data_IF_593463721003
#
_entry.id   IF_593463721003
#
_cell.length_a   1.000
_cell.length_b   1.000
_cell.length_c   1.000
_cell.angle_alpha   90.00
_cell.angle_beta   90.00
_cell.angle_gamma   90.00
#
_symmetry.space_group_name_H-M   'P 1'
#
loop_
_entity.id
_entity.type
_entity.pdbx_description
1 polymer ?
#
# COMPACT_ATOMS: atom_id res chain seq x y z
N UNK A 1 -45.28 46.91 -2.27
CA UNK A 1 -46.77 46.22 -2.23
C UNK A 1 -47.11 45.10 -2.08
N UNK A 2 -46.92 43.79 -1.30
CA UNK A 2 -48.02 43.33 -0.55
C UNK A 2 -48.58 42.67 -2.16
N UNK A 3 -48.66 41.51 -2.01
CA UNK A 3 -49.11 39.90 -1.37
C UNK A 3 -50.14 39.49 -2.67
N UNK A 4 -50.19 38.22 -2.65
CA UNK A 4 -51.50 36.94 -2.97
C UNK A 4 -50.36 35.75 -3.58
N UNK A 5 -50.58 35.02 -2.56
CA UNK A 5 -51.35 33.54 -2.83
C UNK A 5 -52.11 32.97 -3.62
N UNK A 6 -51.44 32.11 -3.90
CA UNK A 6 -52.43 30.57 -4.24
C UNK A 6 -52.28 29.53 -4.49
N UNK A 7 -52.65 28.45 -3.51
CA UNK A 7 -52.15 27.33 -3.13
C UNK A 7 -53.01 26.03 -4.36
N UNK A 8 -52.11 25.22 -5.25
CA UNK A 8 -52.84 23.88 -5.47
C UNK A 8 -51.91 22.68 -4.76
N UNK A 9 -52.29 22.20 -4.31
CA UNK A 9 -52.34 20.71 -4.00
C UNK A 9 -52.08 19.64 -5.22
N UNK A 10 -51.65 18.92 -5.51
CA UNK A 10 -51.94 17.76 -6.11
C UNK A 10 -50.78 16.36 -5.05
N UNK A 11 -51.54 15.72 -4.77
CA UNK A 11 -51.11 14.34 -3.81
C UNK A 11 -51.13 13.21 -5.59
N UNK A 12 -50.06 13.17 -5.39
CA UNK A 12 -49.63 11.73 -6.22
C UNK A 12 -49.30 10.53 -5.38
N UNK A 13 -50.04 9.98 -4.90
CA UNK A 13 -49.70 8.37 -4.38
C UNK A 13 -49.77 7.37 -5.17
N UNK A 14 -48.03 7.97 -5.49
CA UNK A 14 -47.72 6.45 -5.85
C UNK A 14 -47.22 5.17 -4.78
N UNK A 15 -47.86 4.26 -4.55
CA UNK A 15 -47.80 2.94 -3.88
C UNK A 15 -46.55 2.24 -4.53
N UNK A 16 -45.34 2.35 -4.03
CA UNK A 16 -44.41 1.44 -4.30
C UNK A 16 -44.01 0.37 -3.29
N UNK A 17 -43.73 -0.54 -3.04
CA UNK A 17 -43.90 -1.78 -2.28
C UNK A 17 -42.55 -1.68 -2.27
N UNK A 18 -42.04 -1.87 -0.61
CA UNK A 18 -41.02 -2.29 0.00
C UNK A 18 -40.79 -3.53 0.35
N UNK A 19 -39.64 -4.05 -0.10
CA UNK A 19 -39.25 -5.44 -0.03
C UNK A 19 -38.65 -5.39 0.97
N UNK A 20 -38.37 -5.11 2.50
CA UNK A 20 -37.03 -5.62 3.60
C UNK A 20 -37.27 -7.40 3.38
N UNK A 21 -36.20 -7.84 2.59
CA UNK A 21 -35.33 -8.82 2.71
C UNK A 21 -34.26 -8.15 2.99
N UNK A 22 -34.00 -8.36 4.79
CA UNK A 22 -32.72 -9.09 5.55
C UNK A 22 -31.63 -9.74 4.31
N UNK A 23 -30.85 -9.29 3.81
CA UNK A 23 -29.72 -10.39 2.93
C UNK A 23 -28.98 -11.63 4.13
N UNK A 24 -29.83 -12.54 3.91
CA UNK A 24 -28.98 -14.18 4.47
C UNK A 24 -28.26 -14.30 3.95
N UNK A 25 -27.09 -14.36 4.11
CA UNK A 25 -26.50 -14.91 3.07
C UNK A 25 -26.51 -16.41 2.33
N UNK A 26 -26.75 -16.71 1.89
CA UNK A 26 -27.36 -17.96 1.34
C UNK A 26 -25.42 -18.20 0.88
N UNK A 27 -25.35 -19.66 1.72
CA UNK A 27 -24.19 -20.33 1.27
C UNK A 27 -24.47 -20.99 -0.27
N UNK A 28 -24.22 -20.59 -1.29
CA UNK A 28 -24.24 -21.49 -2.47
C UNK A 28 -23.02 -21.80 -2.60
N UNK A 29 -22.91 -23.25 -2.13
CA UNK A 29 -22.32 -24.45 -2.92
C UNK A 29 -22.62 -24.38 -4.69
N UNK A 30 -21.32 -22.94 -4.58
CA UNK A 30 -21.49 -23.04 -6.27
C UNK A 30 -19.88 -23.84 -7.28
N UNK A 31 -20.40 -24.99 -7.81
CA UNK A 31 -19.10 -25.23 -8.07
C UNK A 31 -18.58 -23.91 -9.27
N UNK A 32 -17.56 -23.50 -8.63
CA UNK A 32 -17.12 -22.19 -9.39
C UNK A 32 -15.75 -22.63 -9.53
N UNK A 33 -14.88 -22.34 -10.67
CA UNK A 33 -13.60 -22.72 -11.48
C UNK A 33 -12.61 -22.48 -10.11
N UNK A 34 -11.85 -23.14 -9.56
CA UNK A 34 -10.95 -23.23 -8.53
C UNK A 34 -10.12 -21.96 -9.00
N UNK A 35 -10.51 -20.46 -8.41
CA UNK A 35 -9.64 -19.61 -8.28
C UNK A 35 -8.52 -20.56 -7.34
N UNK A 36 -7.26 -20.43 -7.19
CA UNK A 36 -6.01 -20.70 -6.37
C UNK A 36 -5.97 -20.06 -5.75
N UNK A 37 -6.85 -20.13 -4.40
CA UNK A 37 -6.80 -19.27 -3.22
C UNK A 37 -5.59 -19.09 -2.77
N UNK A 38 -4.79 -18.26 -3.49
CA UNK A 38 -2.87 -18.10 -3.04
C UNK A 38 -3.25 -17.74 -2.12
N UNK A 39 -2.91 -18.65 -1.10
CA UNK A 39 -2.61 -19.18 0.15
C UNK A 39 -1.29 -17.48 0.69
N UNK A 40 -1.86 -16.31 0.93
CA UNK A 40 -0.52 -15.30 0.65
C UNK A 40 0.18 -15.81 1.98
N UNK A 41 1.23 -16.11 1.75
CA UNK A 41 2.70 -16.49 3.17
C UNK A 41 1.96 -15.19 4.28
N UNK A 42 2.43 -15.61 5.37
CA UNK A 42 2.38 -14.49 6.32
C UNK A 42 3.18 -13.54 6.08
N UNK A 43 3.82 -13.14 5.07
CA UNK A 43 4.40 -12.18 4.51
C UNK A 43 3.42 -11.12 3.76
N UNK A 44 2.17 -11.64 3.09
CA UNK A 44 1.83 -11.34 2.00
C UNK A 44 2.10 -11.30 0.98
N UNK A 45 1.06 -10.78 -0.06
CA UNK A 45 2.05 -10.92 -1.72
C UNK A 45 3.21 -10.29 -1.71
N UNK A 46 3.98 -10.90 -2.19
CA UNK A 46 5.10 -9.95 -2.83
C UNK A 46 4.88 -9.13 -4.25
N UNK A 47 5.42 -7.94 -4.23
CA UNK A 47 5.21 -6.73 -4.56
C UNK A 47 5.62 -6.94 -6.18
N UNK A 48 4.77 -7.15 -7.31
CA UNK A 48 5.62 -7.11 -8.72
C UNK A 48 5.82 -5.80 -9.22
N UNK A 49 5.15 -5.00 -9.10
CA UNK A 49 5.83 -3.56 -9.80
C UNK A 49 6.55 -2.46 -8.81
N UNK A 50 7.19 -3.22 -7.80
CA UNK A 50 8.23 -2.39 -6.70
C UNK A 50 8.98 -1.35 -7.57
N UNK A 51 9.80 -2.03 -8.58
CA UNK A 51 10.72 -0.54 -8.90
C UNK A 51 10.17 0.56 -9.35
N UNK A 52 8.63 0.29 -10.09
CA UNK A 52 8.21 1.69 -10.52
C UNK A 52 7.55 2.29 -9.21
N UNK A 53 6.77 1.69 -8.09
CA UNK A 53 6.48 1.92 -6.53
C UNK A 53 7.52 2.79 -6.12
N UNK A 54 9.31 1.86 -6.09
CA UNK A 54 9.86 3.05 -5.60
C UNK A 54 10.38 4.32 -6.06
N UNK A 55 10.48 3.80 -7.48
CA UNK A 55 10.52 5.86 -8.30
C UNK A 55 9.65 6.80 -8.23
N UNK A 56 8.38 6.12 -8.16
CA UNK A 56 7.14 7.34 -7.63
C UNK A 56 7.19 7.41 -6.35
N UNK A 57 7.34 6.78 -5.52
CA UNK A 57 7.29 6.91 -3.71
C UNK A 57 9.00 7.76 -3.90
N UNK A 58 10.04 7.85 -4.23
CA UNK A 58 11.25 8.44 -4.19
C UNK A 58 11.20 9.90 -5.03
N UNK A 59 10.53 10.08 -5.78
CA UNK A 59 10.02 11.34 -6.86
C UNK A 59 9.54 12.04 -5.86
N UNK A 60 8.94 12.36 -4.85
CA UNK A 60 8.16 12.87 -4.26
C UNK A 60 8.80 13.06 -2.58
N UNK A 61 9.72 11.96 -2.58
CA UNK A 61 10.30 12.21 -0.90
C UNK A 61 11.59 12.69 -1.20
N UNK A 62 12.43 12.89 -2.22
CA UNK A 62 14.07 13.50 -2.76
C UNK A 62 13.60 14.08 -3.76
N UNK A 63 14.55 15.18 -3.10
CA UNK A 63 14.81 16.31 -4.21
C UNK A 63 15.29 15.56 -5.78
N UNK A 64 15.13 15.97 -6.45
CA UNK A 64 15.59 15.58 -7.94
C UNK A 64 15.18 14.25 -8.06
N UNK A 65 14.55 13.32 -7.06
CA UNK A 65 14.24 11.93 -7.24
C UNK A 65 13.68 11.33 -8.54
N UNK A 66 12.76 12.21 -9.47
CA UNK A 66 12.39 11.73 -10.49
C UNK A 66 13.40 11.26 -11.64
N UNK A 67 14.18 12.75 -11.28
CA UNK A 67 15.71 12.23 -12.51
C UNK A 67 16.91 11.60 -11.85
N UNK A 68 16.82 10.56 -10.41
CA UNK A 68 17.54 9.82 -10.17
C UNK A 68 17.93 8.36 -10.96
N UNK A 69 19.00 8.29 -10.38
CA UNK A 69 19.38 6.61 -10.92
C UNK A 69 19.46 5.97 -9.66
N UNK A 70 18.57 4.55 -10.22
CA UNK A 70 17.99 3.50 -9.23
C UNK A 70 18.75 2.39 -9.79
N UNK A 71 19.42 1.61 -8.35
CA UNK A 71 19.62 0.50 -8.32
C UNK A 71 18.50 -0.39 -7.44
N UNK A 72 18.32 -1.73 -8.16
CA UNK A 72 16.74 -2.10 -7.42
C UNK A 72 17.57 -3.81 -6.89
N UNK A 73 17.57 -3.99 -5.55
CA UNK A 73 17.58 -5.47 -5.00
C UNK A 73 16.23 -6.55 -5.61
N UNK A 74 16.27 -7.24 -5.28
CA UNK A 74 15.00 -8.41 -5.36
C UNK A 74 14.26 -8.58 -4.07
N UNK A 75 13.04 -8.30 -4.27
CA UNK A 75 11.97 -8.70 -3.32
C UNK A 75 12.18 -9.70 -2.00
N UNK A 76 12.87 -9.46 -0.64
CA UNK A 76 13.34 -10.52 0.12
C UNK A 76 12.08 -10.40 1.67
N UNK A 77 11.59 -11.76 1.75
CA UNK A 77 10.68 -11.40 3.18
C UNK A 77 11.33 -10.84 4.21
N UNK A 78 11.23 -10.04 4.81
CA UNK A 78 11.10 -9.35 6.17
C UNK A 78 10.70 -9.22 7.50
N UNK A 79 10.79 -9.21 8.57
CA UNK A 79 10.01 -8.47 9.79
C UNK A 79 10.56 -7.44 10.59
N UNK A 80 10.32 -7.03 11.28
CA UNK A 80 10.27 -5.73 11.87
C UNK A 80 10.28 -5.64 13.16
N UNK A 81 10.59 -6.40 14.86
CA UNK A 81 10.60 -6.12 15.83
C UNK A 81 10.15 -4.60 16.15
N UNK A 82 9.54 -4.50 17.20
CA UNK A 82 9.12 -3.28 18.03
C UNK A 82 10.54 -3.45 18.89
N UNK A 83 10.97 -2.68 19.97
CA UNK A 83 12.36 -2.00 20.19
C UNK A 83 11.88 -2.61 21.75
N UNK A 84 13.00 -3.81 21.98
CA UNK A 84 12.74 -4.09 23.70
C UNK A 84 12.06 -3.47 24.69
N UNK A 85 12.08 -1.85 24.65
CA UNK A 85 11.10 -1.27 25.76
C UNK A 85 9.99 -1.57 25.78
N UNK A 86 9.45 -1.87 24.66
CA UNK A 86 7.74 -2.64 24.02
C UNK A 86 7.49 -4.20 23.81
N UNK A 87 8.33 -4.64 24.62
CA UNK A 87 8.87 -5.98 24.89
C UNK A 87 8.71 -7.02 23.64
N UNK A 88 9.61 -6.36 22.63
CA UNK A 88 10.07 -7.09 21.28
C UNK A 88 8.78 -7.61 20.35
N UNK A 89 7.85 -7.51 20.48
CA UNK A 89 6.63 -7.72 19.89
C UNK A 89 6.87 -7.58 17.77
N UNK A 90 6.16 -8.09 17.03
CA UNK A 90 6.24 -8.07 15.90
C UNK A 90 5.34 -6.69 15.62
N UNK A 91 6.66 -5.74 15.35
CA UNK A 91 5.99 -4.36 14.71
C UNK A 91 5.12 -4.65 12.99
N UNK A 92 6.25 -5.25 12.13
CA UNK A 92 5.75 -5.18 10.94
C UNK A 92 6.05 -6.81 10.02
N UNK A 93 5.63 -7.22 9.45
CA UNK A 93 6.11 -8.38 8.33
C UNK A 93 5.33 -8.13 7.14
N UNK A 94 5.94 -8.50 6.18
CA UNK A 94 6.00 -8.27 4.95
C UNK A 94 7.34 -7.91 3.84
N UNK A 95 7.17 -7.90 2.29
CA UNK A 95 8.13 -7.79 1.62
C UNK A 95 9.11 -6.44 1.72
N UNK A 96 11.03 -6.96 1.99
CA UNK A 96 11.48 -5.37 1.34
C UNK A 96 12.26 -5.54 0.60
N UNK A 97 12.71 -4.34 0.03
CA UNK A 97 13.09 -4.37 -1.19
C UNK A 97 14.51 -3.03 -0.73
N UNK A 98 15.64 -3.69 -1.00
CA UNK A 98 16.80 -3.04 -1.13
C UNK A 98 17.16 -2.09 -2.33
N UNK A 99 17.52 -0.71 -2.10
CA UNK A 99 17.53 0.04 -3.65
C UNK A 99 18.56 1.04 -3.02
N UNK A 100 19.48 1.44 -4.24
CA UNK A 100 20.43 2.75 -4.02
C UNK A 100 19.98 3.38 -4.90
N UNK A 101 19.76 4.78 -4.64
CA UNK A 101 19.22 5.88 -5.33
C UNK A 101 20.12 7.16 -5.17
N UNK A 102 20.85 7.41 -6.48
CA UNK A 102 21.69 8.21 -6.43
C UNK A 102 20.96 9.76 -7.36
N UNK A 103 20.80 10.91 -6.73
CA UNK A 103 20.18 11.95 -7.20
C UNK A 103 21.25 13.10 -7.91
N UNK A 104 21.17 13.66 -8.69
CA UNK A 104 21.80 15.43 -9.19
C UNK A 104 22.47 16.22 -7.90
N UNK A 105 23.26 16.94 -7.89
CA UNK A 105 23.45 18.15 -7.34
C UNK A 105 22.53 19.14 -8.09
N UNK A 106 22.61 20.58 -7.80
CA UNK A 106 22.16 21.58 -8.54
C UNK A 106 22.96 22.10 -9.62
N UNK A 107 24.36 21.50 -9.92
CA UNK A 107 25.15 21.55 -10.96
C UNK A 107 25.07 20.69 -11.54
N UNK A 108 24.16 19.41 -11.59
CA UNK A 108 23.89 18.36 -12.75
C UNK A 108 24.76 16.96 -12.20
N UNK A 109 25.79 17.17 -11.16
CA UNK A 109 27.03 15.72 -11.13
C UNK A 109 25.88 15.46 -10.03
N UNK A 110 26.00 13.66 -10.54
CA UNK A 110 25.40 12.55 -9.46
C UNK A 110 25.78 12.25 -7.80
N UNK A 111 24.96 12.59 -7.00
CA UNK A 111 25.71 12.57 -5.64
C UNK A 111 26.08 11.07 -5.47
N UNK A 112 26.35 10.78 -4.21
CA UNK A 112 27.24 9.54 -3.77
C UNK A 112 25.37 8.51 -3.30
N UNK A 113 25.31 7.60 -4.42
CA UNK A 113 24.39 6.74 -4.14
C UNK A 113 24.26 6.84 -2.71
N UNK A 114 22.95 7.22 -2.22
CA UNK A 114 22.43 6.76 -0.69
C UNK A 114 21.48 5.27 -0.61
N UNK A 115 21.81 4.20 0.06
CA UNK A 115 20.99 3.09 0.70
C UNK A 115 19.94 3.27 1.09
N UNK A 116 18.75 2.24 0.72
CA UNK A 116 17.77 2.47 1.03
C UNK A 116 17.24 0.92 1.71
N UNK A 117 16.68 0.50 2.59
CA UNK A 117 15.32 -0.64 2.73
C UNK A 117 13.66 -0.22 2.53
N UNK A 118 13.39 -0.46 1.07
CA UNK A 118 11.80 -0.03 1.04
C UNK A 118 10.90 -1.29 1.81
N UNK A 119 10.02 -1.17 2.59
CA UNK A 119 9.32 -1.88 3.44
C UNK A 119 7.90 -1.74 2.56
N UNK A 120 7.22 -2.91 1.96
CA UNK A 120 5.72 -3.64 1.51
C UNK A 120 5.06 -4.30 2.46
N UNK A 121 3.62 -3.95 2.04
CA UNK A 121 2.74 -4.87 2.31
C UNK A 121 1.72 -5.17 0.98
N UNK A 122 2.32 -6.06 0.35
CA UNK A 122 1.50 -5.81 -1.25
C UNK A 122 1.95 -5.36 -2.15
N UNK A 123 1.76 -4.38 -2.77
CA UNK A 123 1.92 -3.71 -3.65
C UNK A 123 2.69 -2.04 -2.85
N UNK A 124 1.92 -1.91 -2.02
CA UNK A 124 2.28 -0.36 -0.90
C UNK A 124 3.72 -0.45 -0.57
N UNK A 125 4.20 0.24 -0.10
CA UNK A 125 5.11 0.86 0.32
C UNK A 125 4.40 1.40 1.49
N UNK A 126 5.17 1.12 2.85
CA UNK A 126 4.45 1.65 3.69
C UNK A 126 5.96 2.58 4.84
N UNK A 127 6.80 1.98 4.62
CA UNK A 127 8.04 2.32 5.23
C UNK A 127 9.49 2.22 4.41
N UNK A 128 10.27 4.01 4.67
CA UNK A 128 11.76 3.48 4.24
C UNK A 128 12.85 4.17 5.18
N UNK A 129 13.88 3.24 5.01
CA UNK A 129 15.08 3.33 6.06
C UNK A 129 16.54 3.48 5.47
N UNK A 130 17.03 4.59 5.83
CA UNK A 130 18.37 4.84 5.26
C UNK A 130 19.15 3.88 5.49
N UNK A 131 20.02 3.01 4.85
CA UNK A 131 21.09 2.43 5.22
C UNK A 131 20.82 1.06 4.50
N UNK A 132 21.77 -0.29 4.56
CA UNK A 132 21.55 -1.42 4.14
C UNK A 132 21.28 -2.32 5.41
N UNK A 133 21.43 -2.04 6.76
CA UNK A 133 20.78 -2.78 7.61
C UNK A 133 20.38 -1.82 8.80
N UNK A 134 19.18 -2.75 9.82
CA UNK A 134 18.34 -1.91 10.68
C UNK A 134 18.58 -2.71 11.65
N UNK A 135 18.44 -2.77 13.07
CA UNK A 135 18.76 -2.99 13.97
C UNK A 135 17.45 -4.19 14.12
N UNK A 136 16.36 -3.39 14.43
CA UNK A 136 14.61 -4.33 14.76
C UNK A 136 14.58 -5.15 13.33
N UNK A 137 15.63 -5.00 12.44
CA UNK A 137 14.60 -5.65 11.02
C UNK A 137 15.44 -7.01 10.75
N UNK A 138 14.66 -7.92 10.66
CA UNK A 138 15.21 -9.69 10.17
C UNK A 138 14.90 -10.06 8.49
N UNK A 139 15.50 -10.02 7.98
CA UNK A 139 15.72 -10.72 6.55
C UNK A 139 15.67 -12.00 6.69
N UNK A 140 14.26 -12.37 5.96
CA UNK A 140 14.01 -14.04 6.03
C UNK A 140 15.41 -14.90 5.24
N UNK A 141 15.21 -14.10 3.96
CA UNK A 141 15.58 -14.46 2.86
C UNK A 141 17.34 -14.18 2.97
N UNK A 142 18.03 -15.04 2.38
CA UNK A 142 19.47 -15.12 2.53
C UNK A 142 19.51 -14.05 0.56
#
# INVERSE_FOLDING_TARGET
MKNILGIIAVVGLMSGCVPTGTPKPTIGLGTGIGIPQTTASAYGLKPNRYQSAIKNYFSTKLARGESGQYKFGEPKRAYKQKGFAYGGELDWKGWLVETSVATTSRTGRYLTPKPYMVLFKGEQIVEHILGNSHKLLTKVDK
#
